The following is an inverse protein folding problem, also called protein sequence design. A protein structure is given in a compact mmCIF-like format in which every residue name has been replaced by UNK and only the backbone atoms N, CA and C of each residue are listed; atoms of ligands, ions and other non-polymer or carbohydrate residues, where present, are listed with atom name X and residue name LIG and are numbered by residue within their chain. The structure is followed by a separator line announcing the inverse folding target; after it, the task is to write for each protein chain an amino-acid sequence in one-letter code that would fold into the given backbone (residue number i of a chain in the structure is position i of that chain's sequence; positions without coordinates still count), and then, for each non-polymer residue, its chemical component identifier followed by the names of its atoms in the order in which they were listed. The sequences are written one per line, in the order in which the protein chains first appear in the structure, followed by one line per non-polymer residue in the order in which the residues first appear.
data_IF_718441659827
#
_entry.id   IF_718441659827
#
_cell.length_a   1.000
_cell.length_b   1.000
_cell.length_c   1.000
_cell.angle_alpha   90.00
_cell.angle_beta   90.00
_cell.angle_gamma   90.00
#
_symmetry.space_group_name_H-M   'P 1'
#
loop_
_entity.id
_entity.type
_entity.pdbx_description
1 polymer ?
#
# COMPACT_ATOMS: atom_id res chain seq x y z
N UNK A 1 -4.08 -11.53 11.81
CA UNK A 1 -3.30 -10.95 13.33
C UNK A 1 -1.52 -11.69 13.04
N UNK A 2 -1.49 -12.93 12.55
CA UNK A 2 -0.10 -13.60 12.49
C UNK A 2 0.31 -12.21 11.59
N UNK A 3 0.18 -11.94 10.36
CA UNK A 3 0.82 -11.06 9.51
C UNK A 3 1.18 -9.92 10.47
N UNK A 4 0.45 -9.28 10.81
CA UNK A 4 0.02 -8.03 11.67
C UNK A 4 1.88 -8.08 12.84
N UNK A 5 1.92 -9.17 13.23
CA UNK A 5 3.05 -9.70 13.98
C UNK A 5 4.00 -10.54 13.80
N UNK A 6 4.19 -10.54 12.62
CA UNK A 6 4.87 -11.12 11.71
C UNK A 6 6.44 -11.23 11.67
N UNK A 7 7.84 -11.35 11.72
CA UNK A 7 8.74 -10.61 11.50
C UNK A 7 9.31 -10.27 10.07
N UNK A 8 8.90 -10.23 9.06
CA UNK A 8 8.60 -9.56 7.53
C UNK A 8 8.66 -8.05 8.20
N UNK A 9 9.71 -7.24 7.23
CA UNK A 9 9.88 -6.00 7.46
C UNK A 9 8.73 -5.50 7.02
N UNK A 10 7.82 -4.26 7.43
CA UNK A 10 6.53 -3.80 7.12
C UNK A 10 7.07 -2.31 6.49
N UNK A 11 6.38 -2.35 5.12
CA UNK A 11 5.95 -0.55 4.76
C UNK A 11 5.25 -0.13 4.28
N UNK A 12 4.90 0.80 5.12
CA UNK A 12 3.34 1.96 4.71
C UNK A 12 4.15 2.20 2.97
N UNK A 13 3.18 1.83 1.80
CA UNK A 13 3.18 2.44 0.61
C UNK A 13 1.84 3.21 0.04
N UNK A 14 2.28 4.20 -0.20
CA UNK A 14 1.21 5.38 -0.78
C UNK A 14 1.78 5.93 -2.58
N UNK A 15 0.81 5.82 -3.18
CA UNK A 15 1.11 6.48 -4.87
C UNK A 15 -0.32 7.22 -5.41
N UNK A 16 0.33 8.59 -5.71
CA UNK A 16 -0.49 9.36 -6.45
C UNK A 16 -1.61 8.50 -7.45
N UNK A 17 -3.21 8.81 -7.17
CA UNK A 17 -3.79 8.74 -8.05
C UNK A 17 -4.02 8.71 -9.76
N UNK A 18 -2.72 9.32 -10.10
CA UNK A 18 -2.80 9.44 -11.62
C UNK A 18 -1.51 9.17 -12.00
N UNK A 19 -0.12 8.73 -10.73
CA UNK A 19 0.80 8.11 -10.74
C UNK A 19 1.09 7.21 -11.88
N UNK A 20 1.60 6.64 -12.77
CA UNK A 20 1.96 6.30 -14.44
C UNK A 20 2.39 4.63 -13.90
N UNK A 21 1.62 4.06 -14.00
CA UNK A 21 1.66 2.59 -13.69
C UNK A 21 2.80 1.71 -14.18
N UNK A 22 2.97 2.31 -15.46
CA UNK A 22 4.47 1.59 -16.15
C UNK A 22 5.78 2.16 -15.89
N UNK A 23 5.68 3.08 -14.80
CA UNK A 23 6.92 3.79 -14.63
C UNK A 23 8.12 2.72 -13.86
N UNK A 24 9.05 2.47 -14.61
CA UNK A 24 10.01 1.33 -14.25
C UNK A 24 10.64 1.43 -13.10
N UNK A 25 10.44 2.50 -12.30
CA UNK A 25 10.83 2.50 -11.18
C UNK A 25 9.75 2.11 -9.98
N UNK A 26 8.93 2.56 -10.71
CA UNK A 26 7.60 1.62 -9.66
C UNK A 26 7.75 0.12 -9.82
N UNK A 27 7.58 -0.27 -10.99
CA UNK A 27 8.08 -2.04 -10.92
C UNK A 27 9.16 -2.65 -10.68
N UNK A 28 10.28 -1.69 -10.79
CA UNK A 28 11.18 -2.49 -9.91
C UNK A 28 11.56 -2.72 -8.50
N UNK A 29 11.01 -1.58 -8.05
CA UNK A 29 10.88 -1.41 -6.34
C UNK A 29 9.79 -2.22 -5.96
N UNK A 30 8.51 -2.75 -6.67
CA UNK A 30 7.57 -3.59 -6.17
C UNK A 30 8.31 -4.75 -6.22
N UNK A 31 9.10 -5.45 -7.49
CA UNK A 31 9.33 -6.46 -7.70
C UNK A 31 10.59 -6.99 -6.45
N UNK A 32 11.27 -5.62 -6.03
CA UNK A 32 12.12 -5.91 -5.32
C UNK A 32 11.64 -6.22 -4.04
N UNK A 33 10.59 -5.58 -3.63
CA UNK A 33 9.81 -5.43 -2.14
C UNK A 33 9.79 -7.27 -2.56
N UNK A 34 9.19 -7.76 -3.18
CA UNK A 34 8.34 -9.14 -3.34
C UNK A 34 9.75 -9.69 -3.21
N UNK A 35 10.88 -9.93 -4.13
CA UNK A 35 12.16 -10.84 -3.61
C UNK A 35 12.52 -10.55 -2.48
N UNK A 36 12.46 -9.82 -1.50
CA UNK A 36 12.44 -9.33 -0.37
C UNK A 36 11.80 -10.22 0.99
N UNK A 37 10.56 -10.32 0.78
CA UNK A 37 9.32 -10.79 0.91
C UNK A 37 8.94 -9.47 2.47
N UNK A 38 9.15 -8.70 1.77
CA UNK A 38 8.15 -7.38 2.73
C UNK A 38 6.92 -7.46 2.84
N UNK A 39 6.42 -7.19 3.54
CA UNK A 39 5.31 -6.81 3.78
C UNK A 39 4.70 -5.25 3.63
N UNK A 40 3.52 -5.19 2.56
CA UNK A 40 3.34 -3.77 2.45
C UNK A 40 1.96 -3.74 2.51
N UNK A 41 1.61 -2.16 3.35
CA UNK A 41 0.85 -1.92 3.94
C UNK A 41 0.31 -0.83 3.43
N UNK A 42 -0.98 -0.53 3.43
CA UNK A 42 -1.78 0.61 2.41
C UNK A 42 -3.30 0.21 1.96
N UNK A 43 -3.77 1.47 1.19
CA UNK A 43 -5.31 1.44 0.98
C UNK A 43 -5.26 0.78 -0.24
N UNK A 44 -4.08 0.50 -1.32
CA UNK A 44 -4.16 0.27 -2.31
C UNK A 44 -5.48 0.44 -3.18
N UNK A 45 -5.55 1.87 -3.19
CA UNK A 45 -7.13 2.53 -3.66
C UNK A 45 -6.73 2.97 -5.45
N UNK A 46 -5.50 3.84 -5.61
CA UNK A 46 -5.32 4.41 -6.75
C UNK A 46 -4.92 3.51 -7.50
N UNK A 47 -5.11 3.14 -8.99
CA UNK A 47 -4.32 2.52 -9.84
C UNK A 47 -3.02 1.79 -9.69
N UNK A 48 -2.00 2.46 -9.39
CA UNK A 48 -0.37 2.75 -9.34
C UNK A 48 -0.38 1.85 -7.60
N UNK A 49 -1.44 2.01 -6.89
CA UNK A 49 -0.84 1.22 -5.47
C UNK A 49 -1.27 -0.30 -5.96
N UNK A 50 -2.30 -0.40 -6.43
CA UNK A 50 -2.61 -1.69 -7.02
C UNK A 50 -1.66 -2.26 -7.86
N UNK A 51 -0.98 -1.74 -8.45
CA UNK A 51 -0.24 -1.92 -9.49
C UNK A 51 1.22 -2.53 -8.85
N UNK A 52 1.46 -1.90 -8.00
CA UNK A 52 2.77 -2.17 -6.91
C UNK A 52 2.21 -3.15 -6.04
N UNK A 53 1.05 -3.68 -5.19
CA UNK A 53 0.63 -4.52 -4.23
C UNK A 53 0.46 -5.95 -5.80
N UNK A 54 -0.03 -5.66 -7.25
CA UNK A 54 -0.23 -7.26 -8.09
C UNK A 54 1.65 -7.77 -8.39
N UNK A 55 2.19 -7.06 -8.24
CA UNK A 55 3.88 -6.91 -8.93
C UNK A 55 5.08 -7.87 -7.79
N UNK A 56 4.17 -7.16 -6.17
CA UNK A 56 4.93 -7.39 -5.52
C UNK A 56 4.70 -8.76 -4.97
N UNK A 57 2.83 -8.94 -5.14
CA UNK A 57 2.87 -10.54 -4.36
C UNK A 57 2.90 -10.94 -5.18
N UNK A 58 3.13 -11.22 -6.89
CA UNK A 58 3.75 -12.13 -7.64
C UNK A 58 5.05 -12.57 -7.72
N UNK A 59 5.61 -11.07 -6.60
CA UNK A 59 7.15 -11.81 -6.82
C UNK A 59 7.32 -11.88 -5.12
N UNK A 60 6.45 -12.76 -4.09
CA UNK A 60 6.52 -13.39 -3.01
C UNK A 60 6.41 -12.38 -1.99
N UNK A 61 5.73 -11.07 -2.06
CA UNK A 61 5.79 -10.32 -1.13
C UNK A 61 4.31 -10.46 -0.35
N UNK A 62 4.50 -10.04 1.22
CA UNK A 62 3.23 -9.95 2.22
C UNK A 62 2.55 -8.98 1.90
N UNK A 63 1.11 -8.73 2.03
CA UNK A 63 0.54 -7.49 2.01
C UNK A 63 -0.89 -7.24 3.65
N UNK A 64 -1.18 -6.29 3.91
CA UNK A 64 -1.96 -5.68 4.62
C UNK A 64 -2.93 -4.56 3.87
N UNK A 65 -3.64 -4.96 4.02
CA UNK A 65 -4.55 -3.92 2.80
C UNK A 65 -5.97 -3.71 3.75
N UNK A 66 -6.05 -2.59 3.92
CA UNK A 66 -7.05 -1.50 4.59
C UNK A 66 -8.01 -0.77 3.94
N UNK A 67 -9.38 -1.14 3.92
CA UNK A 67 -10.35 -1.04 3.15
C UNK A 67 -11.10 -0.16 4.16
N UNK A 68 -11.23 0.70 3.23
CA UNK A 68 -12.37 1.95 3.50
C UNK A 68 -13.58 1.52 3.33
N UNK A 69 -14.51 0.06 3.18
CA UNK A 69 -15.82 -0.23 3.27
C UNK A 69 -15.42 -1.53 3.21
N UNK A 70 -16.59 -2.17 3.41
CA UNK A 70 -16.51 -4.10 3.49
C UNK A 70 -15.67 -4.70 2.34
N UNK A 71 -15.24 -6.05 3.36
CA UNK A 71 -14.47 -6.56 2.55
C UNK A 71 -15.03 -7.23 1.68
N UNK A 72 -13.80 -7.33 0.28
CA UNK A 72 -14.60 -8.03 -1.28
C UNK A 72 -14.94 -9.48 -1.14
N UNK A 73 -16.15 -9.34 -1.95
CA UNK A 73 -16.72 -10.86 -2.26
C UNK A 73 -15.90 -11.75 -2.62
N UNK A 74 -14.78 -11.33 -3.35
CA UNK A 74 -14.15 -12.89 -4.29
C UNK A 74 -12.64 -11.97 -4.26
N UNK A 75 -11.89 -12.99 -4.85
CA UNK A 75 -10.30 -12.47 -5.14
C UNK A 75 -9.91 -13.09 -6.46
N UNK A 76 -9.36 -12.40 -7.28
CA UNK A 76 -8.91 -13.52 -7.93
C UNK A 76 -6.74 -13.03 -8.43
N UNK A 77 -6.32 -13.64 -9.39
CA UNK A 77 -4.81 -13.66 -9.46
C UNK A 77 -3.88 -13.68 -8.65
N UNK A 78 -3.27 -12.37 -8.46
CA UNK A 78 -2.24 -12.57 -7.50
C UNK A 78 -2.85 -12.28 -5.94
N UNK A 79 -4.09 -11.23 -5.88
CA UNK A 79 -4.76 -11.42 -4.60
C UNK A 79 -4.95 -12.98 -4.40
N UNK A 80 -5.43 -13.65 -5.15
CA UNK A 80 -6.07 -15.03 -4.70
C UNK A 80 -5.10 -16.02 -4.08
N UNK A 81 -3.85 -15.97 -4.86
CA UNK A 81 -2.78 -16.66 -4.21
C UNK A 81 -2.27 -15.98 -3.22
N UNK A 82 -1.96 -14.97 -3.13
CA UNK A 82 -1.65 -14.66 -1.76
C UNK A 82 -2.45 -14.72 -0.83
N UNK A 83 -3.76 -14.55 -0.87
CA UNK A 83 -4.70 -15.32 0.50
C UNK A 83 -4.42 -16.96 0.23
N UNK A 84 -4.30 -17.45 -0.47
CA UNK A 84 -4.64 -18.69 -0.22
C UNK A 84 -3.32 -19.24 0.43
N UNK A 85 -2.17 -18.72 -0.53
CA UNK A 85 -0.81 -19.19 0.72
C UNK A 85 -0.44 -18.13 2.11
N UNK A 86 -1.59 -17.55 2.57
CA UNK A 86 -1.35 -16.94 4.06
C UNK A 86 -0.51 -15.64 3.90
N UNK A 87 -0.50 -14.97 2.78
CA UNK A 87 0.92 -14.26 2.78
C UNK A 87 -0.42 -12.27 2.62
N UNK A 88 -1.66 -12.48 2.32
CA UNK A 88 -2.42 -11.21 2.59
C UNK A 88 -3.47 -11.27 3.65
N UNK A 89 -3.59 -10.09 4.29
CA UNK A 89 -4.38 -9.90 5.63
C UNK A 89 -5.13 -8.44 4.94
N UNK A 90 -6.62 -8.95 4.88
CA UNK A 90 -7.66 -7.94 4.22
C UNK A 90 -8.01 -7.18 5.68
N UNK A 91 -8.69 -5.93 5.97
CA UNK A 91 -8.41 -5.28 7.02
C UNK A 91 -9.70 -4.51 6.40
N UNK A 92 -11.25 -4.37 6.46
CA UNK A 92 -12.30 -3.67 6.60
C UNK A 92 -12.40 -2.92 7.88
N UNK A 93 -12.31 -1.61 7.98
CA UNK A 93 -12.34 -0.43 8.62
C UNK A 93 -13.79 -0.13 8.66
N UNK A 94 -14.54 -0.55 7.69
CA UNK A 94 -15.77 0.14 8.37
C UNK A 94 -16.62 -0.57 7.42
N UNK A 95 -17.90 -0.89 7.91
CA UNK A 95 -19.53 -1.56 7.65
C UNK A 95 -19.55 -0.95 6.71
N UNK A 96 -19.48 -0.99 5.75
CA UNK A 96 -19.96 0.40 4.49
C UNK A 96 -19.49 -0.63 2.95
N UNK A 97 -20.68 -0.55 2.38
CA UNK A 97 -20.76 -1.18 0.34
C UNK A 97 -19.70 -0.49 0.03
N UNK A 98 -19.56 0.94 0.04
CA UNK A 98 -18.20 1.58 -0.94
C UNK A 98 -17.57 2.31 0.09
N UNK A 99 -16.52 2.93 -0.37
CA UNK A 99 -15.64 3.97 -0.35
C UNK A 99 -16.03 5.16 -0.11
N UNK A 100 -16.19 5.76 0.81
CA UNK A 100 -16.45 7.38 0.87
C UNK A 100 -14.85 8.34 0.80
N UNK A 101 -15.03 9.39 0.62
CA UNK A 101 -13.95 10.42 0.72
C UNK A 101 -13.43 10.00 2.31
N UNK A 102 -14.20 10.54 3.20
CA UNK A 102 -13.74 10.57 4.50
C UNK A 102 -13.39 9.08 5.01
N UNK A 103 -13.99 8.22 4.50
CA UNK A 103 -13.12 6.50 5.05
C UNK A 103 -12.20 6.15 4.43
N UNK A 104 -12.17 6.70 3.09
CA UNK A 104 -10.57 6.31 2.01
C UNK A 104 -9.49 7.25 2.72
N UNK A 105 -9.45 8.71 3.25
CA UNK A 105 -8.85 9.22 3.87
C UNK A 105 -8.49 8.93 5.42
N UNK A 106 -9.49 8.26 5.97
CA UNK A 106 -9.11 7.85 7.36
C UNK A 106 -8.15 6.84 7.31
N UNK A 107 -8.44 5.68 5.84
CA UNK A 107 -7.47 4.80 5.89
C UNK A 107 -6.02 4.41 5.40
N UNK A 108 -6.26 6.07 5.05
CA UNK A 108 -4.74 6.42 4.34
C UNK A 108 -3.97 6.75 5.85
N UNK A 109 -4.02 7.76 6.74
CA UNK A 109 -3.43 8.22 7.72
C UNK A 109 -3.41 7.00 8.64
N UNK A 110 -4.41 5.99 8.61
CA UNK A 110 -4.59 4.90 9.86
C UNK A 110 -2.73 4.15 8.65
N UNK A 111 -2.76 4.25 7.27
CA UNK A 111 -1.28 3.57 7.19
C UNK A 111 -0.12 4.08 7.28
N UNK A 112 0.01 5.66 7.72
CA UNK A 112 1.14 6.40 7.28
C UNK A 112 1.48 6.07 9.12
N UNK A 113 0.73 5.74 9.88
CA UNK A 113 0.87 5.49 11.63
C UNK A 113 1.25 4.09 11.59
N UNK A 114 0.95 3.14 11.26
CA UNK A 114 1.38 1.66 11.44
C UNK A 114 2.77 1.33 10.96
N UNK A 115 3.57 1.94 10.40
CA UNK A 115 4.81 1.54 9.89
C UNK A 115 5.58 2.71 9.92
N UNK A 116 7.12 2.62 10.16
CA UNK A 116 8.10 4.09 10.86
C UNK A 116 8.56 3.77 9.21
N UNK A 117 8.34 2.61 8.49
CA UNK A 117 8.82 2.66 6.68
C UNK A 117 7.97 3.28 5.69
N UNK A 118 8.48 3.89 5.12
CA UNK A 118 7.07 4.38 4.11
C UNK A 118 7.64 4.54 2.72
N UNK A 119 7.11 3.92 1.58
CA UNK A 119 7.49 4.68 0.12
C UNK A 119 6.25 5.50 -0.51
N UNK A 120 6.69 6.54 -1.06
CA UNK A 120 5.76 7.57 -1.85
C UNK A 120 6.09 7.46 -3.22
N UNK A 121 5.11 7.28 -4.28
CA UNK A 121 4.93 7.53 -5.33
C UNK A 121 4.60 8.81 -5.71
N UNK A 122 4.98 10.00 -5.99
CA UNK A 122 4.41 11.30 -6.06
C UNK A 122 4.13 11.87 -7.32
N UNK A 123 3.13 12.29 -7.37
CA UNK A 123 3.09 13.46 -8.76
C UNK A 123 2.95 14.64 -7.69
N UNK A 124 3.67 15.70 -8.70
CA UNK A 124 3.85 17.18 -7.81
C UNK A 124 2.67 18.27 -7.31
N UNK A 125 0.80 17.80 -7.41
CA UNK A 125 0.36 18.61 -6.99
C UNK A 125 -0.75 17.68 -6.23
N UNK A 126 -0.30 16.48 -5.50
CA UNK A 126 -0.97 15.76 -4.57
C UNK A 126 -1.12 16.17 -2.96
N UNK A 127 -2.29 16.96 -3.07
CA UNK A 127 -2.41 17.70 -1.59
C UNK A 127 -3.04 16.88 -0.71
N UNK A 128 -3.33 15.58 -0.75
CA UNK A 128 -3.16 14.52 0.38
C UNK A 128 -1.83 13.68 0.91
N UNK A 129 -1.22 13.43 -0.24
CA UNK A 129 0.01 12.28 0.00
C UNK A 129 1.25 13.41 0.38
N UNK A 130 1.45 14.29 -0.67
CA UNK A 130 2.48 15.38 0.31
C UNK A 130 2.34 15.85 1.14
N UNK A 131 1.34 16.29 1.63
CA UNK A 131 1.72 16.23 3.42
C UNK A 131 1.57 15.54 4.44
N UNK A 132 1.51 14.30 3.96
CA UNK A 132 1.77 12.65 4.69
C UNK A 132 3.21 12.54 4.46
N UNK A 133 3.72 12.69 3.14
CA UNK A 133 5.35 12.33 3.16
C UNK A 133 6.29 13.45 3.70
N UNK A 134 5.63 14.85 4.02
CA UNK A 134 6.32 15.99 4.36
C UNK A 134 6.56 15.02 6.07
N UNK A 135 5.06 15.07 6.20
CA UNK A 135 5.16 14.49 8.11
C UNK A 135 6.03 13.63 8.74
N UNK A 136 5.82 12.35 7.37
CA UNK A 136 6.40 11.18 8.17
C UNK A 136 8.14 11.08 7.73
N UNK A 137 8.93 12.56 7.16
CA UNK A 137 10.08 12.86 7.03
C UNK A 137 10.68 13.64 8.65
N UNK A 138 9.12 14.38 8.75
CA UNK A 138 9.56 15.27 10.14
C UNK A 138 9.65 14.42 11.60
N UNK A 139 8.81 12.99 11.18
CA UNK A 139 9.29 12.32 12.29
C UNK A 139 9.90 11.17 12.26
N UNK A 140 11.23 11.87 11.27
CA UNK A 140 12.51 11.01 11.36
C UNK A 140 11.93 9.64 10.64
N UNK A 141 11.29 9.08 10.45
CA UNK A 141 10.39 7.77 9.37
C UNK A 141 11.63 7.63 8.60
N UNK A 142 11.57 6.36 7.78
CA UNK A 142 13.01 5.89 6.91
C UNK A 142 11.52 6.12 5.61
N UNK A 143 11.66 7.09 4.82
CA UNK A 143 11.03 7.42 3.96
C UNK A 143 11.69 7.54 2.61
N UNK A 144 11.06 7.09 1.62
CA UNK A 144 11.99 6.98 0.44
C UNK A 144 10.45 7.80 -0.70
N UNK A 145 11.00 8.56 -1.86
CA UNK A 145 10.00 9.02 -2.73
C UNK A 145 10.28 9.09 -3.61
N UNK A 146 9.63 8.81 -4.76
CA UNK A 146 9.43 8.84 -6.22
C UNK A 146 8.85 9.78 -6.65
N UNK A 147 9.30 10.71 -7.27
CA UNK A 147 8.32 12.02 -7.56
C UNK A 147 8.69 11.18 -8.81
N UNK A 148 7.53 12.02 -10.05
CA UNK A 148 7.10 12.00 -11.56
C UNK A 148 7.56 13.07 -12.33
N UNK A 149 8.12 12.94 -13.26
CA UNK A 149 8.83 14.01 -13.91
C UNK A 149 7.92 14.69 -14.92
#
# INVERSE_FOLDING_TARGET
MRLWRGPEVKISVFASRHFDTDDSRLVQWATEMGERHRCLVGTFHSKAEQRILNVALENGAFAVWLRGCSLPNSYSGSLWNAMAEDRMLVVSCFHMKHHTRDTARYCTHLATMCCKRHAYFLKDDDSLLAPCCRKAISWKYDVQVFNED
#
